data_IF_970536763978
#
_entry.id   IF_970536763978
#
_cell.length_a   1.000
_cell.length_b   1.000
_cell.length_c   1.000
_cell.angle_alpha   90.00
_cell.angle_beta   90.00
_cell.angle_gamma   90.00
#
_symmetry.space_group_name_H-M   'P 1'
#
loop_
_entity.id
_entity.type
_entity.pdbx_description
1 polymer ?
#
# COMPACT_ATOMS: atom_id res chain seq x y z
N UNK A 1 -10.15 -34.27 14.47
CA UNK A 1 -10.12 -32.86 14.12
C UNK A 1 -9.77 -31.42 14.90
N UNK A 2 -9.76 -31.78 16.27
CA UNK A 2 -8.80 -30.80 17.33
C UNK A 2 -7.59 -31.14 17.10
N UNK A 3 -6.91 -31.78 16.64
CA UNK A 3 -5.41 -31.76 16.35
C UNK A 3 -4.80 -31.60 14.70
N UNK A 4 -6.00 -31.46 13.96
CA UNK A 4 -5.74 -30.83 12.57
C UNK A 4 -5.51 -29.04 13.18
N UNK A 5 -6.74 -28.73 13.55
CA UNK A 5 -7.09 -27.12 13.85
C UNK A 5 -5.88 -26.39 15.13
N UNK A 6 -5.06 -27.45 15.95
CA UNK A 6 -4.11 -27.24 16.64
C UNK A 6 -2.39 -27.10 15.74
N UNK A 7 -2.70 -27.98 14.63
CA UNK A 7 -1.79 -27.84 13.80
C UNK A 7 -1.91 -26.76 13.03
N UNK A 8 -2.91 -26.15 12.15
CA UNK A 8 -2.64 -25.07 11.76
C UNK A 8 -2.63 -24.05 12.38
N UNK A 9 -3.05 -23.63 13.23
CA UNK A 9 -2.99 -22.44 14.34
C UNK A 9 -1.77 -22.31 14.78
N UNK A 10 -0.33 -23.57 14.70
CA UNK A 10 1.02 -23.13 15.17
C UNK A 10 1.83 -23.25 13.85
N UNK A 11 1.13 -23.45 12.92
CA UNK A 11 2.23 -23.44 11.10
C UNK A 11 1.94 -21.45 10.90
N UNK A 12 0.14 -21.52 11.54
CA UNK A 12 0.02 -20.22 10.73
C UNK A 12 0.61 -18.68 11.98
N UNK A 13 1.02 -19.15 13.06
CA UNK A 13 2.06 -18.54 14.14
C UNK A 13 3.58 -18.67 13.67
N UNK A 14 3.58 -19.68 12.82
CA UNK A 14 5.19 -19.61 12.46
C UNK A 14 5.47 -19.14 11.25
N UNK A 15 4.31 -19.19 10.55
CA UNK A 15 4.49 -18.60 9.46
C UNK A 15 5.02 -16.70 9.36
N UNK A 16 3.41 -16.36 10.80
CA UNK A 16 4.10 -14.86 10.94
C UNK A 16 5.03 -14.18 11.44
N UNK A 17 5.24 -15.04 11.95
CA UNK A 17 6.99 -14.98 13.05
C UNK A 17 7.67 -15.10 12.13
N UNK A 18 8.24 -15.29 11.05
CA UNK A 18 8.71 -16.03 9.29
C UNK A 18 8.97 -14.38 9.01
N UNK A 19 7.03 -13.70 8.75
CA UNK A 19 7.19 -12.35 8.29
C UNK A 19 7.82 -11.39 8.81
N UNK A 20 7.61 -11.39 10.30
CA UNK A 20 8.05 -10.20 10.90
C UNK A 20 9.55 -10.11 10.63
N UNK A 21 10.42 -11.43 10.71
CA UNK A 21 11.79 -11.65 10.45
C UNK A 21 12.39 -11.24 9.47
N UNK A 22 11.49 -11.39 8.62
CA UNK A 22 11.69 -10.87 7.05
C UNK A 22 11.86 -9.40 7.21
N UNK A 23 11.14 -8.54 7.58
CA UNK A 23 10.78 -7.32 7.67
C UNK A 23 11.96 -6.62 8.41
N UNK A 24 12.03 -7.46 9.55
CA UNK A 24 12.75 -7.07 10.41
C UNK A 24 14.64 -7.20 9.99
N UNK A 25 14.61 -7.68 8.80
CA UNK A 25 15.87 -8.18 7.89
C UNK A 25 16.02 -7.24 6.96
N UNK A 26 15.21 -6.35 6.61
CA UNK A 26 15.10 -4.96 5.79
C UNK A 26 15.51 -3.78 6.71
N UNK A 27 14.25 -3.83 7.56
CA UNK A 27 14.72 -2.54 8.70
C UNK A 27 15.98 -2.23 9.26
N UNK A 28 16.40 -1.46 9.23
CA UNK A 28 17.88 -0.88 9.88
C UNK A 28 17.72 -1.18 11.58
N UNK A 29 19.28 -1.27 11.84
CA UNK A 29 19.08 -1.81 13.10
C UNK A 29 18.15 -1.13 14.57
N UNK A 30 18.58 0.17 14.20
CA UNK A 30 17.84 1.22 15.12
C UNK A 30 16.16 1.56 15.39
N UNK A 31 15.46 0.38 14.09
CA UNK A 31 13.97 0.77 13.70
C UNK A 31 13.36 -0.35 13.48
N UNK A 32 14.08 -1.53 14.31
CA UNK A 32 13.72 -2.73 14.44
C UNK A 32 11.81 -2.92 15.00
N UNK A 33 10.89 -3.67 14.70
CA UNK A 33 9.61 -3.54 15.01
C UNK A 33 9.64 -3.97 16.26
N UNK A 34 8.90 -3.32 17.03
CA UNK A 34 8.19 -3.43 18.01
C UNK A 34 7.16 -4.20 18.53
N UNK A 35 7.43 -4.82 19.62
CA UNK A 35 6.29 -5.46 19.86
C UNK A 35 4.84 -5.18 19.67
N UNK A 36 4.77 -3.64 19.99
CA UNK A 36 3.24 -2.93 19.58
C UNK A 36 3.22 -2.79 18.51
N UNK A 37 3.82 -2.47 17.78
CA UNK A 37 4.25 -2.64 16.06
C UNK A 37 3.59 -4.09 15.49
N UNK A 38 4.16 -5.27 16.09
CA UNK A 38 3.90 -6.56 15.55
C UNK A 38 2.26 -6.43 15.97
N UNK A 39 1.86 -6.51 17.53
CA UNK A 39 0.45 -6.55 17.28
C UNK A 39 -0.46 -5.57 16.59
N UNK A 40 -0.11 -4.56 16.06
CA UNK A 40 -0.40 -3.56 15.03
C UNK A 40 -0.99 -4.29 14.04
N UNK A 41 -0.33 -5.61 13.50
CA UNK A 41 -0.51 -6.23 11.96
C UNK A 41 -1.60 -7.21 12.56
N UNK A 42 -2.07 -7.92 13.78
CA UNK A 42 -2.96 -8.70 13.90
C UNK A 42 -3.85 -8.06 14.30
N UNK A 43 -3.76 -6.76 14.83
CA UNK A 43 -5.31 -5.77 14.63
C UNK A 43 -5.63 -5.24 13.19
N UNK A 44 -4.73 -4.99 12.75
CA UNK A 44 -4.91 -4.60 11.33
C UNK A 44 -5.50 -5.90 10.03
N UNK A 45 -5.36 -6.82 10.93
CA UNK A 45 -5.69 -8.22 10.14
C UNK A 45 -7.41 -8.48 10.32
N UNK A 46 -7.66 -8.31 11.68
CA UNK A 46 -8.89 -8.65 12.34
C UNK A 46 -9.96 -7.32 12.15
N UNK A 47 -9.63 -6.04 11.89
CA UNK A 47 -10.05 -5.31 11.06
C UNK A 47 -10.56 -5.17 10.19
N UNK A 48 -9.68 -5.82 8.96
CA UNK A 48 -10.08 -5.59 7.27
C UNK A 48 -10.18 -7.46 6.96
N UNK A 49 -10.32 -8.14 7.89
CA UNK A 49 -10.50 -9.74 7.52
C UNK A 49 -9.20 -10.48 6.58
N UNK A 50 -7.74 -9.78 6.79
CA UNK A 50 -7.20 -10.27 6.08
C UNK A 50 -6.25 -11.07 7.04
N UNK A 51 -5.10 -12.11 6.73
CA UNK A 51 -4.21 -12.55 7.63
C UNK A 51 -3.01 -11.55 8.31
N UNK A 52 -2.92 -11.93 9.24
CA UNK A 52 -1.33 -10.86 10.27
C UNK A 52 0.03 -11.36 9.17
N UNK A 53 0.21 -12.58 8.16
CA UNK A 53 1.38 -12.47 7.26
C UNK A 53 1.01 -11.51 6.28
N UNK A 54 -0.21 -11.33 5.54
CA UNK A 54 -0.48 -10.30 4.60
C UNK A 54 -0.50 -9.19 4.56
N UNK A 55 -0.58 -8.15 5.92
CA UNK A 55 -0.48 -7.26 6.86
C UNK A 55 1.42 -7.27 6.79
N UNK A 56 2.33 -7.83 7.18
CA UNK A 56 3.62 -8.38 7.13
C UNK A 56 4.56 -8.32 5.70
N UNK A 57 3.27 -8.87 4.81
CA UNK A 57 3.73 -9.00 3.85
C UNK A 57 3.47 -7.41 3.15
N UNK A 58 2.68 -6.96 2.93
CA UNK A 58 2.42 -5.87 2.19
C UNK A 58 3.45 -4.32 3.38
N UNK A 59 3.31 -4.64 4.48
CA UNK A 59 4.13 -3.41 4.90
C UNK A 59 6.05 -4.18 4.66
N UNK A 60 6.24 -5.34 4.69
CA UNK A 60 7.75 -5.31 3.87
C UNK A 60 7.74 -4.78 2.32
N UNK A 61 6.66 -4.81 1.59
CA UNK A 61 6.66 -3.88 0.33
C UNK A 61 6.91 -2.08 0.14
N UNK A 62 6.13 -2.18 1.35
CA UNK A 62 6.31 -0.37 1.51
C UNK A 62 7.68 -0.02 2.12
N UNK A 63 8.05 -1.24 3.06
CA UNK A 63 9.85 -0.57 3.70
C UNK A 63 10.64 -0.65 2.73
N UNK A 64 10.51 -2.25 1.81
CA UNK A 64 11.29 -2.44 0.54
C UNK A 64 11.31 -1.53 -0.43
N UNK A 65 10.18 -0.64 -0.73
CA UNK A 65 10.08 0.26 -1.69
C UNK A 65 10.46 2.03 -1.25
N UNK A 66 11.39 1.57 -0.40
CA UNK A 66 12.04 2.76 0.53
C UNK A 66 11.95 3.52 1.64
N UNK A 67 10.37 3.23 2.53
CA UNK A 67 10.11 3.89 3.02
C UNK A 67 10.65 3.35 4.59
N UNK A 68 11.22 3.60 5.01
CA UNK A 68 12.08 3.80 6.02
C UNK A 68 11.88 3.96 7.31
N UNK A 69 10.78 5.00 7.82
CA UNK A 69 10.06 5.29 8.68
C UNK A 69 9.18 4.39 9.13
N UNK A 70 9.23 3.83 10.30
CA UNK A 70 8.38 2.85 10.38
C UNK A 70 6.43 3.45 10.43
N UNK A 71 6.79 4.97 11.35
CA UNK A 71 5.08 5.44 11.63
C UNK A 71 4.58 5.87 10.12
N UNK A 72 5.58 6.39 9.33
CA UNK A 72 4.98 6.38 7.76
C UNK A 72 4.38 5.12 7.36
N UNK A 73 5.57 4.07 7.03
CA UNK A 73 5.68 3.09 6.96
C UNK A 73 3.85 2.26 7.02
N UNK A 74 3.69 2.55 8.70
CA UNK A 74 2.43 1.95 8.86
C UNK A 74 1.18 3.06 8.42
N UNK A 75 1.18 4.20 8.70
CA UNK A 75 0.24 5.14 7.68
C UNK A 75 -0.12 4.54 6.25
N UNK A 76 1.33 4.20 5.68
CA UNK A 76 1.01 3.83 4.24
C UNK A 76 0.05 2.37 4.31
N UNK A 77 0.45 1.29 5.10
CA UNK A 77 -0.24 0.22 5.39
C UNK A 77 -1.63 -0.09 5.98
N UNK A 78 -2.19 1.30 6.60
CA UNK A 78 -3.62 1.73 7.20
C UNK A 78 -4.35 1.96 5.97
N UNK A 79 -3.63 3.15 5.52
CA UNK A 79 -4.39 3.63 3.83
C UNK A 79 -4.26 2.35 3.04
N UNK A 80 -3.59 1.48 2.66
CA UNK A 80 -3.48 0.08 2.26
C UNK A 80 -4.80 -0.59 2.08
N UNK A 81 -5.01 -1.10 3.55
CA UNK A 81 -6.02 -1.35 3.81
C UNK A 81 -7.90 -1.15 3.58
N UNK A 82 -7.49 0.32 3.70
CA UNK A 82 -8.93 1.15 3.16
C UNK A 82 -8.84 1.12 1.69
N UNK A 83 -7.98 1.05 1.31
CA UNK A 83 -8.01 1.27 -0.23
C UNK A 83 -8.30 -0.30 -0.61
N UNK A 84 -7.66 -1.16 -0.27
CA UNK A 84 -7.95 -2.41 -0.47
C UNK A 84 -9.17 -2.80 -0.07
N UNK A 85 -10.07 -2.54 1.10
CA UNK A 85 -11.48 -2.81 0.79
C UNK A 85 -12.34 -2.14 0.08
N UNK A 86 -12.05 -0.59 -0.43
CA UNK A 86 -12.93 -0.04 -0.97
C UNK A 86 -12.84 -0.37 -2.73
N UNK A 87 -11.47 -0.73 -3.14
CA UNK A 87 -11.22 -0.66 -4.04
C UNK A 87 -11.51 -2.43 -4.63
N UNK A 88 -11.92 -3.07 -3.96
CA UNK A 88 -12.14 -4.70 -3.97
C UNK A 88 -11.21 -5.31 -4.70
N UNK A 89 -9.52 -4.79 -4.02
CA UNK A 89 -8.03 -5.65 -4.16
C UNK A 89 -7.09 -6.10 -3.10
N UNK A 90 -6.34 -6.41 -3.33
CA UNK A 90 -5.41 -7.04 -2.31
C UNK A 90 -4.48 -5.81 -1.97
N UNK A 91 -4.12 -6.13 -0.66
CA UNK A 91 -3.44 -4.65 0.25
C UNK A 91 -1.83 -4.93 -0.18
N UNK A 92 -1.37 -5.42 -1.12
CA UNK A 92 0.06 -5.72 -1.66
C UNK A 92 -0.05 -4.38 -2.92
N UNK A 93 -1.25 -4.65 -3.59
CA UNK A 93 -1.60 -3.81 -4.40
C UNK A 93 -1.36 -2.40 -3.76
N UNK A 94 -2.14 -2.14 -3.19
CA UNK A 94 -3.01 -0.88 -2.91
C UNK A 94 -1.30 -0.06 -2.44
N UNK A 95 -0.74 -0.97 -0.96
CA UNK A 95 0.53 -0.94 -0.86
C UNK A 95 1.87 -0.04 -1.58
N UNK A 96 1.69 -1.40 -2.81
CA UNK A 96 2.60 -1.07 -3.93
C UNK A 96 2.57 0.70 -5.13
N UNK A 97 0.91 0.86 -5.19
CA UNK A 97 0.62 2.13 -5.44
C UNK A 97 0.76 3.24 -4.31
N UNK A 98 0.38 3.28 -3.41
CA UNK A 98 0.88 3.87 -2.21
C UNK A 98 2.36 4.64 -2.04
N UNK A 99 2.99 3.47 -1.58
CA UNK A 99 4.49 3.43 -1.61
C UNK A 99 4.57 4.31 -2.73
N UNK A 100 4.79 3.92 -4.01
CA UNK A 100 5.18 4.42 -5.17
C UNK A 100 5.02 6.51 -5.28
N UNK A 101 3.94 6.08 -5.26
CA UNK A 101 3.20 7.55 -5.35
C UNK A 101 3.55 8.51 -4.61
N UNK A 102 4.00 7.80 -2.71
CA UNK A 102 3.99 8.88 -1.89
C UNK A 102 5.97 8.89 -2.09
N UNK A 103 6.71 7.88 -2.63
CA UNK A 103 7.68 8.26 -2.92
C UNK A 103 8.50 9.56 -3.72
N UNK A 104 7.19 9.71 -4.98
CA UNK A 104 7.01 10.49 -6.18
C UNK A 104 6.88 11.87 -5.33
N UNK A 105 5.97 12.30 -4.69
CA UNK A 105 5.04 13.47 -4.10
C UNK A 105 5.82 13.97 -2.71
N UNK A 106 6.79 12.90 -1.88
CA UNK A 106 6.42 13.29 -0.20
C UNK A 106 7.35 14.37 -0.53
N UNK A 107 8.56 14.75 -1.54
CA UNK A 107 9.40 15.80 -1.47
C UNK A 107 8.24 16.98 -1.64
N UNK A 108 7.17 16.98 -1.91
CA UNK A 108 6.25 18.23 -2.16
C UNK A 108 5.37 18.65 -0.98
N UNK A 109 5.44 18.22 0.09
CA UNK A 109 5.28 17.81 0.99
C UNK A 109 3.50 17.42 1.39
N UNK A 110 3.43 16.52 -0.33
CA UNK A 110 1.94 15.51 -0.15
C UNK A 110 2.02 14.68 0.75
N UNK A 111 1.00 14.80 1.57
CA UNK A 111 1.04 13.33 3.12
C UNK A 111 -0.07 12.08 2.41
N UNK A 112 0.55 11.09 2.71
CA UNK A 112 -0.56 9.95 2.76
C UNK A 112 -1.90 9.99 2.54
N UNK A 113 -2.69 10.96 2.98
CA UNK A 113 -3.79 10.90 3.22
C UNK A 113 -4.69 11.47 2.04
N UNK A 114 -3.68 12.56 1.57
CA UNK A 114 -4.08 13.27 -0.12
C UNK A 114 -3.63 12.37 -1.16
N UNK A 115 -3.06 11.50 -0.99
CA UNK A 115 -2.56 10.83 -2.37
C UNK A 115 -3.82 9.77 -2.08
N UNK A 116 -3.52 9.22 -0.72
CA UNK A 116 -5.10 7.89 -1.06
C UNK A 116 -6.52 9.28 -1.68
N UNK A 117 -6.78 9.60 -0.64
CA UNK A 117 -7.76 10.49 -1.46
C UNK A 117 -7.99 10.64 -2.86
N UNK A 118 -6.84 11.53 -3.82
CA UNK A 118 -6.46 11.45 -5.22
C UNK A 118 -6.79 10.59 -5.75
N UNK A 119 -6.14 8.98 -5.70
CA UNK A 119 -6.47 8.35 -6.21
C UNK A 119 -7.59 7.13 -6.08
N UNK A 120 -8.27 7.48 -4.98
CA UNK A 120 -9.43 7.51 -4.93
C UNK A 120 -10.45 7.92 -5.60
N UNK A 121 -10.47 9.41 -5.66
CA UNK A 121 -11.02 9.96 -6.72
C UNK A 121 -10.49 9.67 -8.47
N UNK A 122 -9.99 9.12 -8.34
CA UNK A 122 -9.31 8.73 -9.99
C UNK A 122 -9.94 7.43 -10.04
N UNK A 123 -10.55 6.14 -8.95
CA UNK A 123 -10.79 5.44 -9.39
C UNK A 123 -12.69 5.39 -9.42
N UNK A 124 -12.78 6.31 -8.18
CA UNK A 124 -14.91 6.96 -8.57
C UNK A 124 -15.03 7.29 -9.53
N UNK A 125 -14.22 8.63 -10.70
CA UNK A 125 -14.87 9.39 -11.26
C UNK A 125 -14.48 8.92 -12.56
N UNK A 126 -13.21 8.10 -12.53
CA UNK A 126 -12.61 7.57 -14.06
C UNK A 126 -13.15 6.20 -14.09
N UNK A 127 -12.49 5.54 -15.58
CA UNK A 127 -12.89 4.04 -15.75
C UNK A 127 -11.42 3.20 -15.39
N UNK A 128 -10.95 3.49 -13.93
CA UNK A 128 -9.53 2.99 -13.94
C UNK A 128 -9.85 1.74 -12.26
N UNK A 129 -8.54 1.06 -12.36
CA UNK A 129 -8.47 0.28 -11.21
C UNK A 129 -7.23 0.33 -10.06
N UNK A 130 -7.24 0.57 -9.19
CA UNK A 130 -5.91 0.08 -7.95
C UNK A 130 -4.77 -0.58 -8.65
N UNK A 131 -5.31 -1.78 -9.50
CA UNK A 131 -4.23 -2.73 -10.03
C UNK A 131 -3.93 -2.16 -11.79
N UNK A 132 -4.46 -1.55 -12.26
CA UNK A 132 -4.23 -0.59 -13.21
C UNK A 132 -3.30 0.45 -12.92
N UNK A 133 -3.77 1.10 -12.10
CA UNK A 133 -2.83 2.57 -11.38
C UNK A 133 -1.44 1.68 -10.60
N UNK A 134 -1.23 0.96 -9.97
CA UNK A 134 -0.39 0.10 -9.88
C UNK A 134 0.73 -0.42 -11.01
N UNK A 135 0.17 -0.51 -12.20
CA UNK A 135 1.33 -0.83 -13.28
C UNK A 135 1.82 0.53 -14.28
N UNK A 136 1.14 1.60 -13.72
CA UNK A 136 1.36 3.01 -14.53
C UNK A 136 1.69 4.16 -13.62
N UNK A 137 1.15 4.43 -12.44
CA UNK A 137 1.51 5.96 -11.44
C UNK A 137 2.99 5.27 -11.74
N UNK A 138 3.71 4.09 -11.07
CA UNK A 138 5.00 4.23 -11.19
C UNK A 138 5.87 4.86 -12.28
N UNK A 139 5.45 5.04 -13.13
CA UNK A 139 6.45 5.21 -14.26
C UNK A 139 6.35 7.21 -14.99
N UNK A 140 4.85 7.45 -14.11
CA UNK A 140 4.24 8.79 -14.56
C UNK A 140 4.60 10.02 -12.84
N UNK A 141 4.23 8.99 -12.00
CA UNK A 141 4.53 10.15 -10.57
C UNK A 141 5.72 10.81 -10.32
N UNK A 142 6.78 9.90 -10.65
CA UNK A 142 8.57 10.75 -10.51
C UNK A 142 8.38 11.78 -11.99
N UNK A 143 7.83 11.66 -12.85
CA UNK A 143 8.21 12.90 -14.00
C UNK A 143 7.13 13.96 -13.25
N UNK A 144 5.79 13.78 -13.32
CA UNK A 144 4.78 14.47 -13.22
C UNK A 144 5.61 15.50 -11.80
N UNK A 145 5.71 15.09 -10.85
CA UNK A 145 6.08 15.45 -9.44
C UNK A 145 7.97 16.46 -10.10
N UNK A 146 8.68 15.81 -10.97
CA UNK A 146 9.57 16.64 -11.32
C UNK A 146 9.71 18.06 -11.98
N UNK A 147 8.29 17.73 -12.22
CA UNK A 147 7.76 19.26 -13.58
C UNK A 147 6.64 20.12 -12.26
N UNK A 148 6.65 19.63 -11.37
CA UNK A 148 5.56 20.20 -10.08
C UNK A 148 4.34 20.38 -10.54
N UNK A 149 4.07 19.26 -11.28
CA UNK A 149 2.52 18.63 -11.35
C UNK A 149 2.24 17.82 -10.16
N UNK A 150 1.16 18.03 -9.37
CA UNK A 150 0.66 17.22 -8.10
C UNK A 150 -0.12 16.56 -8.73
N UNK A 151 -0.48 15.56 -7.45
CA UNK A 151 -1.22 14.00 -7.79
C UNK A 151 -2.40 14.50 -7.90
N UNK A 152 -2.55 15.50 -7.57
CA UNK A 152 -4.14 16.00 -7.98
C UNK A 152 -4.66 16.24 -8.88
N UNK A 153 -3.92 16.79 -9.47
CA UNK A 153 -3.74 16.65 -11.08
C UNK A 153 -3.85 15.52 -12.14
N UNK A 154 -2.24 14.54 -11.76
CA UNK A 154 -2.58 13.28 -12.30
C UNK A 154 -3.12 12.53 -12.18
N UNK A 155 -4.25 12.43 -11.24
CA UNK A 155 -5.55 11.23 -10.74
C UNK A 155 -6.62 12.36 -11.32
N UNK A 156 -7.13 13.51 -11.35
CA UNK A 156 -7.65 14.28 -12.56
C UNK A 156 -7.65 13.95 -13.74
N UNK A 157 -6.80 13.95 -14.47
CA UNK A 157 -6.14 13.92 -15.51
C UNK A 157 -6.38 12.41 -16.17
N UNK A 158 -6.09 11.50 -15.24
CA UNK A 158 -6.18 9.87 -15.32
C UNK A 158 -8.19 9.83 -15.55
N UNK A 159 -8.73 10.12 -14.56
CA UNK A 159 -9.83 10.27 -14.17
C UNK A 159 -11.07 10.91 -15.53
N UNK A 160 -10.52 11.78 -15.62
CA UNK A 160 -11.01 12.69 -16.69
C UNK A 160 -10.97 11.80 -18.98
N UNK A 161 -9.45 10.69 -18.64
CA UNK A 161 -9.00 9.93 -19.83
C UNK A 161 -9.71 9.04 -19.93
N UNK A 162 -9.72 8.00 -18.50
CA UNK A 162 -10.50 6.81 -18.71
C UNK A 162 -11.99 7.10 -18.94
N UNK A 163 -12.22 7.78 -18.16
CA UNK A 163 -13.77 8.10 -18.33
C UNK A 163 -14.34 8.29 -19.75
N UNK A 164 -13.55 9.09 -20.77
CA UNK A 164 -13.43 9.28 -22.14
C UNK A 164 -13.01 7.54 -22.91
N UNK A 165 -12.87 6.97 -22.58
CA UNK A 165 -12.88 5.64 -22.76
C UNK A 165 -11.24 5.22 -23.04
N UNK A 166 -10.59 6.02 -22.77
CA UNK A 166 -8.57 5.74 -22.84
C UNK A 166 -8.59 5.13 -22.06
N UNK A 167 -7.57 4.00 -22.26
CA UNK A 167 -7.35 2.81 -21.21
C UNK A 167 -6.19 3.66 -20.00
N UNK A 168 -6.32 3.01 -19.49
CA UNK A 168 -5.39 3.94 -17.70
C UNK A 168 -4.02 3.73 -17.89
N UNK A 169 -3.68 2.79 -19.33
CA UNK A 169 -2.23 2.75 -19.42
C UNK A 169 -1.45 3.72 -20.48
N UNK A 170 -2.67 4.37 -21.16
CA UNK A 170 -2.27 5.35 -22.48
C UNK A 170 -2.74 6.64 -21.84
N UNK A 171 -3.61 6.53 -20.73
CA UNK A 171 -4.06 7.94 -19.98
C UNK A 171 -3.04 8.46 -18.88
N UNK A 172 -1.74 7.92 -19.15
CA UNK A 172 -0.61 7.94 -18.52
C UNK A 172 0.72 8.50 -18.70
#
# INVERSE_FOLDING_TARGET
LLKSAIGSTIDEARSFSRSIAEVNSILPKTSKLTDEQTKAFIALSSQYGKTPQSQAKAFYEIVSGGVEDTATAFKILKQSNEAAAAGLTEVNVSAKVLTSTFNAFAQQGTSVNQITDSLFQAVKDGQTTFEELSGTLGRVAPIASSVGVGIDEVAGSIAFLTKSGIQTDQAV
#
